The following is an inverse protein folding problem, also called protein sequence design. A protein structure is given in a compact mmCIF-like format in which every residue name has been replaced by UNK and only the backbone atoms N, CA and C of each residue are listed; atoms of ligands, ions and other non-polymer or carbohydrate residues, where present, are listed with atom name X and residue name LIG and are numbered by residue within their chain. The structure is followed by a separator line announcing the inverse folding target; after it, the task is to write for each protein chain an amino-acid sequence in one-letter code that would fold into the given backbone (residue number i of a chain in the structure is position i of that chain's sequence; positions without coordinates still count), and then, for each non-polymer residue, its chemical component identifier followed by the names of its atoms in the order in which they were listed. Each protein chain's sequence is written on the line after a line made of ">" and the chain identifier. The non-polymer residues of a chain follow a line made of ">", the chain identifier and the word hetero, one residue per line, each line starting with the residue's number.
data_IF_893322239910
#
_entry.id   IF_893322239910
#
_cell.length_a   1.000
_cell.length_b   1.000
_cell.length_c   1.000
_cell.angle_alpha   90.00
_cell.angle_beta   90.00
_cell.angle_gamma   90.00
#
_symmetry.space_group_name_H-M   'P 1'
#
loop_
_entity.id
_entity.type
_entity.pdbx_description
1 polymer ?
#
# COMPACT_ATOMS: atom_id res chain seq x y z
N UNK A 1 -23.59 -8.13 28.67
CA UNK A 1 -24.03 -7.45 27.21
C UNK A 1 -22.41 -7.17 26.93
N UNK A 2 -21.49 -7.84 27.10
CA UNK A 2 -19.80 -7.43 26.66
C UNK A 2 -19.71 -8.25 26.09
N UNK A 3 -19.74 -9.55 25.94
CA UNK A 3 -19.15 -10.67 24.96
C UNK A 3 -19.64 -10.54 23.57
N UNK A 4 -20.92 -10.14 22.74
CA UNK A 4 -21.24 -9.98 22.17
C UNK A 4 -20.97 -8.99 21.25
N UNK A 5 -20.08 -7.64 22.12
CA UNK A 5 -19.79 -6.67 21.60
C UNK A 5 -18.37 -6.79 21.42
N UNK A 6 -17.47 -7.49 22.06
CA UNK A 6 -16.35 -8.35 21.73
C UNK A 6 -16.17 -8.67 20.25
N UNK A 7 -16.89 -9.68 20.55
CA UNK A 7 -17.01 -10.84 19.19
C UNK A 7 -16.98 -10.02 18.06
N UNK A 8 -18.51 -9.17 17.84
CA UNK A 8 -18.84 -8.08 16.98
C UNK A 8 -17.06 -7.52 16.46
N UNK A 9 -16.51 -6.55 17.42
CA UNK A 9 -15.35 -6.04 17.11
C UNK A 9 -14.42 -6.72 16.65
N UNK A 10 -14.08 -7.93 17.05
CA UNK A 10 -13.00 -8.94 16.90
C UNK A 10 -13.27 -9.27 15.30
N UNK A 11 -14.52 -9.41 14.86
CA UNK A 11 -14.96 -10.12 13.39
C UNK A 11 -14.42 -8.62 12.37
N UNK A 12 -15.12 -7.67 12.74
CA UNK A 12 -14.17 -6.39 12.29
C UNK A 12 -13.19 -5.88 12.24
N UNK A 13 -12.60 -6.14 12.73
CA UNK A 13 -11.08 -5.69 12.92
C UNK A 13 -10.36 -7.11 11.42
N UNK A 14 -10.78 -8.08 12.26
CA UNK A 14 -10.63 -9.35 11.01
C UNK A 14 -11.03 -8.57 9.13
N UNK A 15 -11.72 -8.59 9.33
CA UNK A 15 -12.47 -7.87 7.89
C UNK A 15 -11.42 -6.91 7.64
N UNK A 16 -10.96 -5.85 8.43
CA UNK A 16 -10.61 -4.26 8.09
C UNK A 16 -8.93 -5.01 7.58
N UNK A 17 -8.62 -6.16 8.53
CA UNK A 17 -6.89 -6.51 8.05
C UNK A 17 -7.22 -6.92 6.81
N UNK A 18 -8.19 -7.90 6.68
CA UNK A 18 -8.45 -9.11 5.50
C UNK A 18 -8.02 -7.83 4.07
N UNK A 19 -9.11 -7.08 4.70
CA UNK A 19 -8.94 -5.74 2.93
C UNK A 19 -7.91 -5.10 2.94
N UNK A 20 -6.80 -4.86 4.17
CA UNK A 20 -5.51 -3.91 4.16
C UNK A 20 -4.29 -4.84 3.20
N UNK A 21 -4.57 -6.49 3.87
CA UNK A 21 -3.90 -6.94 3.19
C UNK A 21 -4.05 -7.60 1.83
N UNK A 22 -5.42 -7.76 1.47
CA UNK A 22 -5.54 -7.61 -0.20
C UNK A 22 -5.29 -6.77 -0.69
N UNK A 23 -4.74 -5.24 -0.34
CA UNK A 23 -5.13 -4.07 -0.97
C UNK A 23 -3.44 -4.02 -1.10
N UNK A 24 -3.01 -4.37 -0.21
CA UNK A 24 -1.47 -4.52 -0.21
C UNK A 24 -0.37 -5.31 -1.42
N UNK A 25 -1.41 -6.51 -1.38
CA UNK A 25 -0.90 -7.42 -2.19
C UNK A 25 -1.10 -7.16 -3.82
N UNK A 26 -2.46 -6.26 -4.10
CA UNK A 26 -2.71 -5.69 -5.28
C UNK A 26 -1.72 -4.83 -5.59
N UNK A 27 -1.11 -3.68 -4.72
CA UNK A 27 -0.07 -2.92 -4.88
C UNK A 27 1.37 -3.41 -5.25
N UNK A 28 1.74 -4.74 -4.15
CA UNK A 28 2.95 -5.26 -4.39
C UNK A 28 3.01 -5.77 -5.98
N UNK A 29 1.83 -6.62 -6.49
CA UNK A 29 1.41 -7.29 -7.59
C UNK A 29 1.99 -6.01 -8.73
N UNK A 30 1.29 -5.06 -8.55
CA UNK A 30 1.21 -3.95 -9.55
C UNK A 30 2.73 -2.96 -9.66
N UNK A 31 3.31 -3.11 -8.84
CA UNK A 31 5.18 -2.64 -8.27
C UNK A 31 6.05 -3.53 -8.84
N UNK A 32 5.94 -5.02 -8.47
CA UNK A 32 6.78 -6.06 -9.05
C UNK A 32 6.30 -7.00 -9.66
N UNK A 33 5.39 -6.82 -11.02
CA UNK A 33 5.59 -7.02 -11.89
C UNK A 33 6.42 -7.38 -12.31
N UNK A 34 6.71 -8.26 -13.64
CA UNK A 34 7.53 -7.41 -14.80
C UNK A 34 7.79 -6.63 -15.43
N UNK A 35 9.32 -5.75 -15.03
CA UNK A 35 9.72 -4.62 -15.58
C UNK A 35 9.10 -3.47 -14.90
N UNK A 36 8.66 -3.68 -13.69
CA UNK A 36 7.93 -3.10 -13.06
C UNK A 36 9.15 -2.23 -11.69
N UNK A 37 8.92 -1.28 -11.35
CA UNK A 37 9.90 -0.23 -10.62
C UNK A 37 10.06 -0.92 -9.43
N UNK A 38 9.41 -1.84 -8.77
CA UNK A 38 9.48 -2.49 -7.72
C UNK A 38 9.43 -1.75 -6.69
N UNK A 39 9.69 -1.71 -5.18
CA UNK A 39 9.26 -1.30 -3.70
C UNK A 39 10.33 0.14 -3.51
N UNK A 40 11.33 -0.27 -3.95
CA UNK A 40 12.20 0.98 -3.74
C UNK A 40 13.20 0.95 -4.67
N UNK A 41 13.04 0.54 -6.60
CA UNK A 41 13.83 0.76 -7.70
C UNK A 41 13.93 2.43 -7.69
N UNK A 42 14.80 2.83 -8.73
CA UNK A 42 15.05 3.83 -8.91
C UNK A 42 13.81 4.03 -10.51
N UNK A 43 13.40 5.64 -10.56
CA UNK A 43 12.13 6.05 -11.02
C UNK A 43 12.84 6.30 -11.94
N UNK A 44 13.85 6.88 -12.22
CA UNK A 44 14.69 7.52 -13.31
C UNK A 44 15.79 7.05 -14.13
N UNK A 45 16.23 7.10 -15.21
CA UNK A 45 17.52 6.40 -15.63
C UNK A 45 18.80 7.59 -15.36
N UNK A 46 19.92 6.90 -15.64
CA UNK A 46 21.07 7.25 -14.96
C UNK A 46 21.35 9.20 -15.57
N UNK A 47 20.75 9.50 -16.86
CA UNK A 47 20.34 11.12 -16.98
C UNK A 47 19.88 12.13 -16.17
N UNK A 48 18.81 11.15 -15.47
CA UNK A 48 17.31 11.99 -14.18
C UNK A 48 16.50 11.92 -15.19
N UNK A 49 16.10 11.04 -16.46
CA UNK A 49 14.89 11.51 -17.35
C UNK A 49 13.88 10.22 -16.57
N UNK A 50 12.48 10.61 -16.54
CA UNK A 50 11.29 9.45 -16.20
C UNK A 50 11.87 7.84 -17.20
N UNK A 51 12.07 6.73 -16.45
CA UNK A 51 11.84 5.47 -17.36
C UNK A 51 10.56 5.61 -18.09
N UNK A 52 11.11 4.94 -19.40
CA UNK A 52 10.19 4.81 -20.44
C UNK A 52 9.39 4.21 -20.06
N UNK A 53 7.89 4.18 -20.20
CA UNK A 53 6.41 3.67 -19.59
C UNK A 53 6.33 3.69 -18.51
N UNK A 54 7.34 4.29 -17.45
CA UNK A 54 6.99 4.11 -16.00
C UNK A 54 5.80 5.55 -15.39
N UNK A 55 4.72 5.29 -15.23
CA UNK A 55 3.90 6.50 -14.27
C UNK A 55 4.39 6.46 -13.02
N UNK A 56 5.38 7.60 -13.03
CA UNK A 56 6.09 8.08 -11.53
C UNK A 56 5.60 8.91 -10.59
N UNK A 57 4.36 9.60 -11.16
CA UNK A 57 2.95 9.43 -9.68
C UNK A 57 2.30 8.89 -9.39
N UNK A 58 1.96 7.61 -10.07
CA UNK A 58 1.28 6.52 -9.56
C UNK A 58 1.90 5.59 -8.85
N UNK A 59 3.43 5.14 -9.09
CA UNK A 59 4.54 4.24 -8.49
C UNK A 59 4.50 5.19 -6.74
N UNK A 60 5.12 6.56 -6.82
CA UNK A 60 5.01 6.99 -5.63
C UNK A 60 3.98 7.16 -4.85
N UNK A 61 2.57 7.03 -5.42
CA UNK A 61 1.51 6.96 -4.52
C UNK A 61 1.26 5.88 -4.09
N UNK A 62 1.35 4.89 -4.97
CA UNK A 62 1.44 2.93 -4.43
C UNK A 62 2.82 2.93 -3.60
N UNK A 63 3.96 3.66 -3.53
CA UNK A 63 4.80 3.44 -2.10
C UNK A 63 4.51 4.01 -1.26
N UNK A 64 3.84 5.43 -0.96
CA UNK A 64 3.34 5.97 -0.36
C UNK A 64 2.46 4.99 0.38
N UNK A 65 1.08 4.59 0.38
CA UNK A 65 0.36 3.84 0.61
C UNK A 65 0.63 2.46 1.16
N UNK A 66 1.53 1.74 0.80
CA UNK A 66 2.82 0.43 1.62
C UNK A 66 3.23 1.10 2.46
N UNK A 67 4.02 2.35 2.59
CA UNK A 67 4.90 2.54 3.63
C UNK A 67 4.10 2.64 4.74
N UNK A 68 2.69 3.12 4.75
CA UNK A 68 1.60 3.36 5.92
C UNK A 68 1.67 4.97 6.21
N UNK A 69 2.44 5.43 5.40
CA UNK A 69 2.18 7.02 6.04
C UNK A 69 0.65 7.69 5.61
N UNK A 70 -0.02 7.10 5.05
CA UNK A 70 -1.73 7.31 5.54
C UNK A 70 -2.46 6.95 6.92
N UNK A 71 -1.80 5.88 7.49
CA UNK A 71 -1.96 5.59 8.70
C UNK A 71 -1.67 6.15 9.92
N UNK A 72 -0.60 6.55 9.81
CA UNK A 72 0.50 7.88 10.76
C UNK A 72 -0.87 8.45 11.09
N UNK A 73 -1.42 9.38 10.06
CA UNK A 73 -1.95 10.56 10.49
C UNK A 73 -3.28 10.18 10.79
N UNK A 74 -3.87 8.82 10.97
CA UNK A 74 -5.16 8.83 11.23
C UNK A 74 -4.76 8.48 13.09
N UNK A 75 -3.91 7.60 13.46
CA UNK A 75 -3.43 7.36 14.78
C UNK A 75 -3.12 8.35 15.75
N UNK A 76 -2.63 9.67 15.25
CA UNK A 76 -1.98 10.64 15.48
C UNK A 76 -3.02 11.73 16.35
N UNK A 77 -4.76 11.88 15.60
CA UNK A 77 -6.00 12.60 15.74
C UNK A 77 -6.38 11.75 17.42
#
# INVERSE_FOLDING_TARGET
>A
MVATNLKAQTISLMDMRASMEAEMNAIIESLCGPGGPGISGNLVDSEGFPGVGIDIPAVRSQRRRLSGQNLTTEVSK
#
